data_IF_689955111633
#
_entry.id   IF_689955111633
#
_cell.length_a   1.000
_cell.length_b   1.000
_cell.length_c   1.000
_cell.angle_alpha   90.00
_cell.angle_beta   90.00
_cell.angle_gamma   90.00
#
_symmetry.space_group_name_H-M   'P 1'
#
loop_
_entity.id
_entity.type
_entity.pdbx_description
1 polymer ?
#
# COMPACT_ATOMS: atom_id res chain seq x y z
N UNK A 1 24.76 -26.70 -0.09
CA UNK A 1 24.42 -27.92 -1.47
C UNK A 1 23.17 -27.47 -2.68
N UNK A 2 21.82 -27.22 -1.82
CA UNK A 2 20.63 -26.54 -2.64
C UNK A 2 21.03 -25.40 -3.06
N UNK A 3 21.66 -23.96 -2.57
CA UNK A 3 21.63 -22.51 -2.54
C UNK A 3 22.75 -22.56 -4.44
N UNK A 4 23.50 -24.25 -4.93
CA UNK A 4 24.91 -24.25 -5.74
C UNK A 4 23.94 -24.37 -7.25
N UNK A 5 22.68 -25.30 -7.15
CA UNK A 5 22.18 -25.63 -8.14
C UNK A 5 20.53 -24.63 -8.99
N UNK A 6 20.14 -23.73 -7.84
CA UNK A 6 19.55 -22.68 -8.26
C UNK A 6 20.32 -21.02 -9.16
N UNK A 7 21.66 -21.09 -8.56
CA UNK A 7 22.29 -20.42 -9.51
C UNK A 7 23.08 -20.96 -10.44
N UNK A 8 22.80 -21.92 -10.83
CA UNK A 8 23.67 -22.71 -12.43
C UNK A 8 23.25 -22.34 -13.24
N UNK A 9 21.70 -21.81 -13.52
CA UNK A 9 20.79 -21.72 -14.75
C UNK A 9 21.15 -20.09 -15.00
N UNK A 10 21.39 -19.28 -13.58
CA UNK A 10 21.44 -17.81 -13.66
C UNK A 10 19.65 -17.05 -13.93
N UNK A 11 18.65 -17.88 -13.40
CA UNK A 11 17.40 -17.27 -13.60
C UNK A 11 17.07 -16.61 -12.24
N UNK A 12 16.42 -15.74 -11.92
CA UNK A 12 15.60 -15.19 -10.83
C UNK A 12 14.46 -16.52 -10.05
N UNK A 13 15.59 -17.26 -9.82
CA UNK A 13 15.02 -18.54 -8.83
C UNK A 13 15.49 -18.64 -7.70
N UNK A 14 15.34 -17.88 -6.89
CA UNK A 14 15.48 -17.91 -5.31
C UNK A 14 14.88 -18.86 -4.66
N UNK A 15 14.89 -20.25 -4.29
CA UNK A 15 13.55 -21.00 -3.50
C UNK A 15 13.68 -20.66 -2.32
N UNK A 16 14.08 -19.53 -1.92
CA UNK A 16 13.33 -19.15 -0.53
C UNK A 16 12.89 -17.58 -0.62
N UNK A 17 12.37 -16.98 -1.75
CA UNK A 17 11.58 -16.08 -2.33
C UNK A 17 10.54 -16.27 -2.84
N UNK A 18 9.40 -15.11 -2.13
CA UNK A 18 8.23 -15.21 -2.99
C UNK A 18 8.30 -14.74 -4.44
N UNK A 19 9.38 -13.47 -4.49
CA UNK A 19 9.60 -13.41 -5.72
C UNK A 19 10.47 -13.87 -6.41
N UNK A 20 9.59 -15.26 -7.00
CA UNK A 20 10.85 -15.92 -7.64
C UNK A 20 10.19 -16.37 -8.84
N UNK A 21 10.74 -17.02 -9.93
CA UNK A 21 9.84 -17.33 -11.39
C UNK A 21 9.06 -18.04 -10.99
N UNK A 22 8.90 -19.11 -10.09
CA UNK A 22 8.30 -20.55 -10.01
C UNK A 22 7.21 -19.91 -9.29
N UNK A 23 6.90 -18.45 -8.55
CA UNK A 23 6.19 -17.75 -8.18
C UNK A 23 4.84 -17.62 -9.19
N UNK A 24 5.90 -16.69 -9.46
CA UNK A 24 5.67 -15.56 -10.65
C UNK A 24 5.08 -16.20 -11.68
N UNK A 25 5.47 -17.16 -12.40
CA UNK A 25 4.90 -18.04 -13.91
C UNK A 25 3.19 -18.60 -13.59
N UNK A 26 3.33 -19.38 -12.64
CA UNK A 26 1.71 -19.86 -12.24
C UNK A 26 0.84 -18.60 -12.81
N UNK A 27 1.10 -17.46 -11.92
CA UNK A 27 0.76 -16.03 -11.96
C UNK A 27 0.43 -15.47 -13.28
N UNK A 28 1.53 -15.45 -14.03
CA UNK A 28 1.60 -15.39 -15.34
C UNK A 28 0.39 -16.30 -16.16
N UNK A 29 0.87 -18.01 -15.94
CA UNK A 29 -0.61 -18.72 -16.50
C UNK A 29 -1.92 -18.61 -16.30
N UNK A 30 -1.85 -18.07 -15.09
CA UNK A 30 -3.71 -17.94 -14.57
C UNK A 30 -3.60 -16.56 -15.55
N UNK A 31 -3.43 -15.37 -15.51
CA UNK A 31 -3.77 -13.83 -16.08
C UNK A 31 -3.78 -13.90 -17.81
N UNK A 32 -2.92 -14.99 -18.48
CA UNK A 32 -3.73 -15.26 -19.56
C UNK A 32 -4.14 -16.35 -19.84
N UNK A 33 -4.54 -17.15 -19.29
CA UNK A 33 -5.85 -18.23 -19.27
C UNK A 33 -6.88 -18.01 -18.86
N UNK A 34 -7.49 -17.35 -18.11
CA UNK A 34 -8.80 -17.14 -16.98
C UNK A 34 -8.74 -15.81 -16.98
N UNK A 35 -7.87 -14.74 -16.61
CA UNK A 35 -8.63 -13.59 -16.26
C UNK A 35 -7.30 -12.63 -16.60
N UNK A 36 -7.24 -11.92 -17.31
CA UNK A 36 -6.35 -10.97 -17.51
C UNK A 36 -6.23 -9.29 -16.65
N UNK A 37 -6.94 -9.15 -15.59
CA UNK A 37 -6.83 -8.39 -14.91
C UNK A 37 -7.71 -8.83 -13.17
N UNK A 38 -7.20 -8.13 -12.51
CA UNK A 38 -7.33 -8.58 -10.83
C UNK A 38 -7.44 -7.46 -10.19
N UNK A 39 -8.96 -7.15 -9.27
CA UNK A 39 -8.51 -6.00 -8.36
C UNK A 39 -9.22 -6.82 -6.92
N UNK A 40 -8.77 -6.97 -5.65
CA UNK A 40 -9.01 -7.38 -5.08
C UNK A 40 -8.84 -7.15 -3.36
N UNK A 41 -8.83 -6.91 -2.37
CA UNK A 41 -8.51 -6.30 -0.79
C UNK A 41 -7.29 -7.30 -0.79
N UNK A 42 -6.24 -6.63 -0.15
CA UNK A 42 -5.62 -7.86 1.13
C UNK A 42 -5.56 -6.67 2.36
N UNK A 43 -5.44 -7.98 3.26
CA UNK A 43 -4.94 -6.82 4.97
C UNK A 43 -3.76 -6.38 4.84
N UNK A 44 -3.74 -5.07 5.61
CA UNK A 44 -2.70 -3.61 5.67
C UNK A 44 -2.31 -3.52 4.71
N UNK A 45 -3.18 -3.91 3.56
CA UNK A 45 -2.75 -3.22 2.22
C UNK A 45 -3.80 -1.93 2.15
N UNK A 46 -3.04 -0.92 1.67
CA UNK A 46 -4.55 0.82 1.68
C UNK A 46 -4.91 -0.10 0.61
N UNK A 47 -6.03 0.02 0.24
CA UNK A 47 -6.93 -0.18 -1.27
C UNK A 47 -6.73 -1.28 -1.64
N UNK A 48 -7.57 -1.72 -2.60
CA UNK A 48 -7.24 -2.50 -3.63
C UNK A 48 -5.84 -3.13 -4.27
N UNK A 49 -5.70 -4.06 -4.54
CA UNK A 49 -4.39 -4.73 -5.02
C UNK A 49 -5.20 -4.87 -6.24
N UNK A 50 -4.38 -3.99 -7.40
CA UNK A 50 -4.52 -4.17 -9.38
C UNK A 50 -3.53 -5.29 -9.43
N UNK A 51 -3.57 -6.27 -10.49
CA UNK A 51 -2.67 -6.96 -11.26
C UNK A 51 -3.64 -7.30 -12.68
N UNK A 52 -2.76 -6.29 -13.57
CA UNK A 52 -3.30 -6.68 -14.89
C UNK A 52 -2.00 -7.13 -16.10
N UNK A 53 -2.71 -7.50 -16.98
CA UNK A 53 -1.68 -8.69 -17.95
C UNK A 53 -1.29 -7.25 -18.99
N UNK A 54 -0.55 -7.35 -19.49
CA UNK A 54 -0.18 -6.17 -20.89
C UNK A 54 0.63 -6.48 -21.67
N UNK A 55 0.09 -6.26 -23.01
CA UNK A 55 0.89 -7.12 -24.14
C UNK A 55 1.54 -5.58 -25.11
N UNK A 56 2.50 -5.68 -25.62
CA UNK A 56 3.16 -5.10 -26.71
C UNK A 56 2.68 -6.32 -27.96
N UNK A 57 1.95 -5.74 -29.72
CA UNK A 57 1.47 -4.34 -29.31
C UNK A 57 0.17 -4.08 -29.13
N UNK A 58 -0.72 -4.59 -28.69
CA UNK A 58 -2.09 -5.01 -28.47
C UNK A 58 -2.72 -3.98 -27.43
N UNK A 59 -2.02 -3.39 -26.27
CA UNK A 59 -1.86 -2.49 -25.12
C UNK A 59 -1.96 -0.97 -25.45
N UNK A 60 -1.02 -0.97 -26.43
CA UNK A 60 -0.70 0.40 -26.65
C UNK A 60 -1.40 0.16 -28.85
N UNK A 61 -2.10 -0.35 -29.22
CA UNK A 61 -2.81 0.16 -30.64
C UNK A 61 -4.03 0.82 -30.06
N UNK A 62 -4.40 1.61 -29.14
CA UNK A 62 -5.41 2.52 -28.98
C UNK A 62 -5.26 3.84 -29.45
N UNK A 63 -6.00 4.54 -29.65
CA UNK A 63 -5.73 6.19 -30.28
C UNK A 63 -4.56 6.56 -28.98
N UNK A 64 -4.78 6.96 -27.46
CA UNK A 64 -4.00 7.51 -26.46
C UNK A 64 -2.79 7.07 -26.80
N UNK A 65 -2.50 5.80 -25.80
CA UNK A 65 -1.44 4.84 -25.82
C UNK A 65 -0.35 5.55 -27.48
N UNK A 66 -1.17 5.60 -28.67
CA UNK A 66 -0.49 5.71 -29.77
C UNK A 66 0.20 7.21 -30.00
N UNK A 67 -1.26 8.22 -29.47
CA UNK A 67 -0.68 9.88 -29.14
C UNK A 67 0.39 9.78 -28.33
N UNK A 68 0.39 9.38 -26.88
CA UNK A 68 1.58 9.22 -26.21
C UNK A 68 3.27 8.71 -26.59
N UNK A 69 2.97 7.69 -27.40
CA UNK A 69 4.21 7.09 -28.37
C UNK A 69 4.79 8.38 -28.79
N UNK A 70 3.66 8.80 -29.69
CA UNK A 70 4.46 9.87 -30.56
C UNK A 70 5.12 10.98 -29.53
N UNK A 71 4.60 11.47 -28.53
CA UNK A 71 4.74 12.59 -27.78
C UNK A 71 6.31 12.41 -27.10
N UNK A 72 6.40 10.75 -26.87
CA UNK A 72 8.07 10.14 -26.60
C UNK A 72 8.66 10.08 -27.55
N UNK A 73 8.61 10.23 -28.37
CA UNK A 73 9.48 10.29 -30.16
C UNK A 73 9.44 9.38 -30.64
N UNK A 74 8.70 8.42 -30.23
CA UNK A 74 8.63 6.67 -30.61
C UNK A 74 7.75 6.46 -32.01
N UNK A 75 7.84 5.85 -33.06
CA UNK A 75 7.12 5.38 -33.96
C UNK A 75 5.59 4.28 -33.85
N UNK A 76 6.28 3.46 -32.99
CA UNK A 76 5.53 2.68 -32.49
C UNK A 76 5.64 1.64 -30.96
N UNK A 77 4.94 0.69 -31.02
CA UNK A 77 4.92 -0.04 -29.02
C UNK A 77 6.11 -0.70 -29.19
N UNK A 78 6.54 -1.41 -30.44
CA UNK A 78 8.08 -2.30 -30.46
C UNK A 78 8.73 -1.24 -29.97
N UNK A 79 9.28 -0.22 -30.44
CA UNK A 79 10.06 0.96 -30.03
C UNK A 79 9.95 1.11 -28.62
N UNK A 80 8.75 1.51 -27.88
CA UNK A 80 8.90 1.61 -26.29
C UNK A 80 9.35 -0.06 -25.78
N UNK A 81 8.88 -1.04 -26.06
CA UNK A 81 9.58 -2.16 -25.64
C UNK A 81 11.15 -2.32 -25.55
N UNK A 82 11.52 -2.22 -27.19
CA UNK A 82 12.99 -2.05 -27.50
C UNK A 82 13.81 -1.32 -26.69
N UNK A 83 13.51 0.26 -26.10
CA UNK A 83 13.65 1.36 -25.04
C UNK A 83 13.64 0.17 -23.59
N UNK A 84 12.33 0.12 -23.30
CA UNK A 84 12.50 -0.76 -21.92
C UNK A 84 13.83 -2.05 -21.71
N UNK A 85 13.38 -3.03 -22.63
CA UNK A 85 14.25 -4.06 -23.31
C UNK A 85 15.75 -3.75 -23.32
N UNK A 86 16.14 -2.18 -23.86
CA UNK A 86 17.73 -1.83 -23.67
C UNK A 86 18.16 -1.63 -21.65
N UNK A 87 17.00 -1.20 -20.98
CA UNK A 87 17.11 -1.50 -19.49
C UNK A 87 17.11 -2.25 -18.87
N UNK A 88 16.31 -3.48 -19.37
CA UNK A 88 16.30 -4.40 -18.56
C UNK A 88 17.33 -5.15 -18.69
N UNK A 89 17.89 -4.89 -20.02
CA UNK A 89 19.15 -5.93 -20.21
C UNK A 89 18.88 -7.01 -21.36
N UNK A 90 17.73 -7.63 -21.61
CA UNK A 90 16.75 -8.33 -22.87
C UNK A 90 17.29 -7.56 -24.31
N UNK A 91 17.25 -8.82 -24.89
CA UNK A 91 17.50 -8.56 -26.07
C UNK A 91 16.44 -8.05 -27.17
N UNK A 92 17.07 -7.42 -27.99
CA UNK A 92 15.93 -6.32 -28.63
C UNK A 92 14.78 -7.01 -29.79
N UNK A 93 13.53 -6.85 -29.82
CA UNK A 93 12.66 -7.20 -30.52
C UNK A 93 13.24 -6.86 -31.85
N UNK A 94 13.72 -7.58 -33.16
CA UNK A 94 13.72 -7.56 -34.67
C UNK A 94 12.73 -7.30 -35.06
N UNK A 95 13.33 -6.70 -36.58
CA UNK A 95 12.05 -6.57 -37.56
C UNK A 95 11.08 -7.47 -38.05
N UNK A 96 11.94 -8.92 -38.13
CA UNK A 96 11.29 -9.92 -38.41
C UNK A 96 9.88 -9.86 -37.25
N UNK A 97 10.55 -10.18 -35.81
CA UNK A 97 9.46 -10.45 -35.04
C UNK A 97 8.48 -9.08 -35.23
N UNK A 98 8.55 -7.79 -35.27
CA UNK A 98 7.51 -6.74 -35.36
C UNK A 98 7.42 -6.75 -36.72
N UNK A 99 7.90 -7.79 -37.59
CA UNK A 99 6.72 -7.54 -39.30
C UNK A 99 6.00 -8.50 -38.94
N UNK A 100 6.00 -9.61 -38.09
CA UNK A 100 5.02 -11.06 -37.96
C UNK A 100 4.21 -10.82 -36.57
N UNK A 101 4.12 -9.53 -36.14
CA UNK A 101 3.05 -8.91 -35.01
C UNK A 101 3.46 -10.13 -33.92
N UNK A 102 4.57 -10.07 -33.13
CA UNK A 102 4.54 -10.90 -32.38
C UNK A 102 4.58 -10.28 -31.18
N UNK A 103 3.65 -11.10 -30.17
CA UNK A 103 3.35 -10.54 -28.76
C UNK A 103 4.34 -10.83 -27.93
N UNK A 104 4.10 -9.87 -26.67
CA UNK A 104 5.49 -9.69 -25.66
C UNK A 104 4.55 -9.26 -24.31
N UNK A 105 4.51 -10.28 -23.81
CA UNK A 105 3.76 -9.99 -22.38
C UNK A 105 4.69 -9.20 -21.00
N UNK A 106 3.88 -8.70 -20.04
CA UNK A 106 4.27 -8.17 -18.72
C UNK A 106 2.81 -7.89 -17.81
N UNK A 107 3.45 -8.14 -16.64
CA UNK A 107 2.84 -8.09 -15.73
C UNK A 107 2.57 -6.52 -14.98
N UNK A 108 1.42 -5.91 -14.65
CA UNK A 108 1.76 -4.61 -14.11
C UNK A 108 0.69 -4.58 -12.22
N UNK A 109 1.85 -4.41 -11.56
CA UNK A 109 0.75 -4.77 -10.13
C UNK A 109 1.46 -3.58 -9.58
N UNK A 110 0.33 -2.83 -8.72
CA UNK A 110 -0.25 -1.68 -8.18
C UNK A 110 -1.21 -2.01 -7.18
N UNK A 111 -0.57 -1.37 -5.70
CA UNK A 111 -1.15 -1.06 -4.53
C UNK A 111 -0.31 0.03 -3.83
N UNK A 112 -0.56 0.39 -3.08
CA UNK A 112 -0.84 1.62 -1.89
C UNK A 112 0.22 1.24 -0.74
N UNK A 113 1.02 1.54 -0.19
CA UNK A 113 1.74 1.79 1.15
C UNK A 113 1.52 2.81 1.95
N UNK A 114 1.99 2.91 3.38
CA UNK A 114 2.34 4.43 4.15
C UNK A 114 3.60 4.84 3.32
N UNK A 115 3.89 6.20 3.55
CA UNK A 115 4.93 6.66 3.22
C UNK A 115 6.43 6.57 3.83
N UNK A 116 7.22 7.00 3.32
CA UNK A 116 8.19 7.08 4.49
C UNK A 116 7.86 8.54 5.23
N UNK A 117 8.90 8.53 6.10
CA UNK A 117 8.45 9.27 7.60
C UNK A 117 8.79 11.04 6.85
N UNK A 118 9.47 11.00 5.60
CA UNK A 118 9.82 12.24 5.16
C UNK A 118 8.80 12.68 4.28
N UNK A 119 8.18 11.32 3.63
CA UNK A 119 6.78 12.10 2.71
C UNK A 119 5.32 12.47 3.60
N UNK A 120 5.71 11.97 4.87
CA UNK A 120 4.18 12.06 5.76
C UNK A 120 3.46 13.05 5.10
N UNK A 121 4.73 14.03 5.80
CA UNK A 121 3.82 15.49 5.75
C UNK A 121 3.35 15.81 4.50
N UNK A 122 3.23 15.20 3.38
CA UNK A 122 2.96 15.37 2.27
C UNK A 122 1.80 14.83 1.51
N UNK A 123 1.66 13.67 1.87
CA UNK A 123 0.83 12.26 1.30
C UNK A 123 0.95 11.13 2.59
N UNK A 124 -0.71 11.09 2.29
CA UNK A 124 -0.85 10.11 3.72
C UNK A 124 -0.72 8.57 2.89
N UNK A 125 -0.41 8.43 1.94
CA UNK A 125 -0.17 7.07 1.22
C UNK A 125 0.48 7.19 -0.49
N UNK A 126 1.38 6.25 -0.75
CA UNK A 126 2.25 6.00 -2.05
C UNK A 126 1.86 4.90 -2.82
N UNK A 127 1.70 5.02 -4.22
CA UNK A 127 1.36 4.60 -5.02
C UNK A 127 2.21 4.02 -5.16
N UNK A 128 2.96 2.42 -5.52
CA UNK A 128 3.99 1.47 -6.22
C UNK A 128 3.50 0.79 -7.56
N UNK A 129 4.00 0.69 -8.44
CA UNK A 129 3.85 0.11 -9.87
C UNK A 129 5.48 -0.84 -9.85
N UNK A 130 4.59 -1.92 -9.74
CA UNK A 130 5.81 -2.88 -10.51
C UNK A 130 5.10 -3.82 -11.75
N UNK A 131 6.45 -3.30 -12.79
CA UNK A 131 6.17 -4.03 -14.41
C UNK A 131 7.35 -5.39 -14.58
N UNK A 132 6.45 -6.32 -14.38
CA UNK A 132 7.69 -7.78 -14.59
C UNK A 132 7.45 -8.22 -15.80
N UNK A 133 8.92 -8.34 -16.40
CA UNK A 133 8.67 -8.70 -17.96
C UNK A 133 9.38 -10.05 -18.15
N UNK A 134 9.35 -10.62 -18.76
CA UNK A 134 10.04 -12.33 -18.56
C UNK A 134 10.49 -12.12 -20.08
N UNK A 135 11.40 -13.09 -19.72
CA UNK A 135 13.22 -13.22 -20.52
C UNK A 135 13.33 -14.73 -20.30
N UNK A 136 14.77 -14.52 -21.45
CA UNK A 136 15.15 -15.74 -21.07
C UNK A 136 17.04 -16.24 -20.69
N UNK A 137 17.29 -16.64 -19.76
CA UNK A 137 18.68 -16.20 -19.31
C UNK A 137 19.35 -17.94 -19.46
N UNK A 138 20.09 -18.00 -20.27
CA UNK A 138 20.90 -19.25 -20.80
C UNK A 138 19.89 -20.18 -21.20
N UNK A 139 18.64 -20.02 -22.06
CA UNK A 139 17.79 -20.87 -22.31
C UNK A 139 17.39 -20.40 -23.96
N UNK A 140 16.61 -21.15 -24.02
CA UNK A 140 15.38 -21.18 -25.25
C UNK A 140 13.83 -21.08 -25.12
N UNK A 141 13.47 -21.28 -23.68
CA UNK A 141 12.14 -20.92 -23.59
C UNK A 141 12.46 -20.02 -22.11
N UNK A 142 11.15 -19.23 -22.05
CA UNK A 142 10.82 -18.24 -20.84
C UNK A 142 11.35 -19.26 -19.70
N UNK A 143 12.37 -18.86 -18.92
CA UNK A 143 12.56 -18.99 -17.97
C UNK A 143 13.05 -18.43 -16.90
N UNK A 144 13.37 -16.43 -17.23
CA UNK A 144 13.68 -15.36 -16.22
C UNK A 144 12.83 -14.89 -16.62
N UNK A 145 12.84 -13.22 -15.27
CA UNK A 145 12.09 -12.23 -15.13
C UNK A 145 12.35 -11.12 -14.95
N UNK A 146 12.54 -9.89 -15.33
CA UNK A 146 12.91 -8.63 -14.42
C UNK A 146 12.13 -7.89 -14.55
N UNK A 147 12.05 -6.56 -13.24
CA UNK A 147 10.89 -6.15 -12.79
C UNK A 147 11.95 -4.52 -13.08
N UNK A 148 10.92 -3.40 -13.21
CA UNK A 148 10.92 -2.24 -12.99
C UNK A 148 9.83 -1.50 -11.90
N UNK A 149 9.87 -0.56 -11.37
CA UNK A 149 9.22 0.25 -10.41
C UNK A 149 9.27 1.75 -10.78
N UNK A 150 8.24 2.07 -10.11
CA UNK A 150 7.99 3.53 -9.83
C UNK A 150 7.01 3.50 -9.13
N UNK A 151 7.02 4.86 -7.92
CA UNK A 151 6.07 5.78 -7.31
C UNK A 151 5.40 6.52 -7.69
N UNK A 152 4.02 6.74 -7.51
CA UNK A 152 3.15 7.72 -8.31
C UNK A 152 2.05 7.21 -9.18
N UNK A 153 1.15 8.03 -9.52
CA UNK A 153 0.16 8.21 -10.90
C UNK A 153 0.56 8.20 -11.71
N UNK A 154 -0.01 7.11 -13.70
CA UNK A 154 0.51 7.35 -14.50
C UNK A 154 -0.39 7.74 -15.60
N UNK A 155 -0.13 9.11 -15.39
CA UNK A 155 -1.26 10.28 -16.21
C UNK A 155 -0.73 10.01 -17.78
N UNK A 156 0.56 9.96 -18.25
CA UNK A 156 0.88 9.25 -19.36
C UNK A 156 1.53 7.86 -19.34
N UNK A 157 0.84 6.45 -19.19
CA UNK A 157 1.05 5.46 -19.65
C UNK A 157 2.70 5.01 -19.88
N UNK A 158 2.56 5.31 -21.33
CA UNK A 158 4.17 5.22 -22.03
C UNK A 158 4.93 6.07 -21.14
N UNK A 159 4.97 7.64 -21.26
CA UNK A 159 6.27 8.09 -20.49
C UNK A 159 6.40 7.36 -18.78
N UNK A 160 5.54 7.03 -18.16
CA UNK A 160 6.40 7.04 -17.10
C UNK A 160 6.31 5.32 -16.95
N UNK A 161 6.03 4.31 -17.88
CA UNK A 161 6.37 2.89 -18.02
C UNK A 161 8.76 3.58 -18.55
N UNK A 162 8.46 4.63 -19.33
CA UNK A 162 9.87 4.90 -20.05
C UNK A 162 10.96 5.29 -18.85
N UNK A 163 10.28 6.17 -18.22
CA UNK A 163 11.09 6.23 -16.36
C UNK A 163 10.74 5.42 -15.39
N UNK A 164 9.74 4.23 -15.30
CA UNK A 164 10.50 3.27 -14.28
C UNK A 164 12.08 2.99 -14.52
N UNK A 165 12.24 2.56 -13.03
CA UNK A 165 13.59 1.80 -13.02
C UNK A 165 13.96 0.98 -12.99
N UNK A 166 14.87 -0.29 -13.33
CA UNK A 166 15.02 -1.41 -13.18
C UNK A 166 15.51 -1.60 -11.75
N UNK A 167 14.58 -2.48 -11.24
CA UNK A 167 15.34 -2.63 -9.72
C UNK A 167 15.77 -4.07 -9.43
N UNK A 168 16.11 -4.15 -8.17
CA UNK A 168 16.42 -5.93 -7.66
C UNK A 168 15.78 -5.56 -6.24
N UNK A 169 14.51 -6.17 -5.94
CA UNK A 169 14.08 -6.58 -4.64
C UNK A 169 14.67 -6.58 -3.40
N UNK A 170 15.96 -7.12 -3.59
CA UNK A 170 16.90 -7.16 -2.52
C UNK A 170 17.95 -6.25 -1.97
N UNK A 171 17.64 -5.58 -3.05
CA UNK A 171 18.61 -4.22 -2.41
C UNK A 171 18.25 -2.95 -3.01
N UNK A 172 17.11 -2.59 -1.85
CA UNK A 172 16.59 -1.26 -1.96
C UNK A 172 17.34 -0.14 -1.46
N UNK A 173 17.17 0.94 -2.65
CA UNK A 173 18.10 1.96 -2.41
C UNK A 173 17.52 3.55 -1.66
N UNK A 174 16.48 3.59 -1.58
CA UNK A 174 15.37 4.75 -0.19
C UNK A 174 14.20 4.35 0.04
N UNK A 175 14.10 4.77 0.93
CA UNK A 175 13.42 4.11 2.37
C UNK A 175 11.99 4.06 1.73
N UNK A 176 11.47 4.53 0.73
CA UNK A 176 10.77 4.26 0.32
C UNK A 176 10.24 2.89 -0.53
N UNK A 177 11.22 2.34 -0.92
CA UNK A 177 11.47 1.58 -1.75
C UNK A 177 12.01 0.30 -1.04
N UNK A 178 12.28 0.41 0.40
CA UNK A 178 12.62 -0.68 1.54
C UNK A 178 11.31 -0.42 1.80
N UNK A 179 9.84 0.08 1.92
CA UNK A 179 8.93 0.46 2.39
C UNK A 179 7.84 -0.74 1.19
N UNK A 180 7.93 -0.09 -0.15
CA UNK A 180 7.00 -0.62 -0.89
C UNK A 180 7.69 -2.48 -1.53
N UNK A 181 9.05 -2.59 -1.21
CA UNK A 181 9.35 -3.93 -1.78
C UNK A 181 9.22 -4.92 -0.21
N UNK A 182 9.12 -4.59 0.79
CA UNK A 182 8.94 -5.93 1.58
C UNK A 182 7.06 -5.55 1.69
N UNK A 183 6.44 -4.90 1.22
CA UNK A 183 4.85 -4.70 1.06
C UNK A 183 4.78 -5.32 -0.32
N UNK A 184 5.25 -5.02 -1.46
CA UNK A 184 5.40 -6.00 -2.58
C UNK A 184 5.90 -7.84 -2.70
N UNK A 185 6.18 -8.14 -1.54
CA UNK A 185 6.24 -9.94 -1.25
C UNK A 185 5.31 -10.06 -0.21
N UNK A 186 4.79 -9.71 0.75
CA UNK A 186 3.36 -9.60 1.09
C UNK A 186 2.19 -9.70 0.07
N UNK A 187 2.50 -8.63 -1.07
CA UNK A 187 1.24 -8.56 -2.01
C UNK A 187 1.30 -10.13 -2.91
N UNK A 188 2.83 -10.16 -2.82
CA UNK A 188 2.50 -11.66 -4.09
C UNK A 188 2.14 -12.71 -3.30
N UNK A 189 2.71 -12.69 -2.32
CA UNK A 189 1.42 -13.93 -1.19
C UNK A 189 0.20 -14.39 -1.02
N UNK A 190 -0.64 -12.63 -1.05
CA UNK A 190 -1.84 -12.38 -1.22
C UNK A 190 -2.30 -12.76 -2.51
N UNK A 191 -1.44 -12.67 -3.67
CA UNK A 191 -1.94 -13.21 -4.62
C UNK A 191 -1.85 -14.70 -5.30
N UNK A 192 -0.71 -15.38 -4.79
CA UNK A 192 -1.04 -16.42 -4.42
C UNK A 192 -2.13 -17.24 -3.49
N UNK A 193 -2.25 -16.51 -2.90
CA UNK A 193 -3.87 -17.31 -2.03
C UNK A 193 -5.23 -16.90 -2.40
N UNK A 194 -5.12 -15.67 -3.09
CA UNK A 194 -6.09 -15.20 -3.58
C UNK A 194 -6.57 -16.23 -5.23
N UNK A 195 -5.35 -16.54 -5.84
CA UNK A 195 -5.06 -17.53 -6.67
C UNK A 195 -5.63 -18.93 -6.34
N UNK A 196 -5.19 -19.32 -5.15
CA UNK A 196 -5.11 -20.59 -4.59
C UNK A 196 -3.74 -21.34 -5.31
N UNK A 197 -2.70 -20.66 -5.48
CA UNK A 197 -1.60 -21.02 -6.06
C UNK A 197 -0.79 -21.92 -5.08
N UNK A 198 -0.26 -23.05 -4.93
CA UNK A 198 0.81 -23.38 -3.88
C UNK A 198 1.49 -23.11 -4.08
N UNK A 199 1.87 -22.26 -2.76
CA UNK A 199 3.34 -21.83 -2.30
C UNK A 199 4.38 -23.08 -1.75
N UNK A 200 5.59 -23.08 -2.71
CA UNK A 200 6.59 -24.35 -1.90
C UNK A 200 6.97 -23.85 -0.24
N UNK A 201 6.81 -24.93 0.29
CA UNK A 201 7.52 -25.00 1.58
C UNK A 201 8.48 -24.40 2.05
N UNK A 202 9.56 -24.55 0.99
CA UNK A 202 10.89 -23.78 1.58
C UNK A 202 11.10 -22.03 1.15
N UNK A 203 9.63 -21.54 0.66
CA UNK A 203 9.86 -20.27 0.81
C UNK A 203 9.24 -19.71 2.27
N UNK A 204 10.15 -18.47 2.57
CA UNK A 204 9.92 -17.76 4.06
C UNK A 204 8.40 -16.98 3.54
N UNK A 205 7.65 -17.27 4.37
CA UNK A 205 6.62 -16.23 3.96
C UNK A 205 6.23 -14.88 5.10
N UNK A 206 6.03 -13.74 4.16
CA UNK A 206 6.00 -12.38 5.02
C UNK A 206 5.38 -12.70 5.86
N UNK A 207 4.05 -13.21 6.21
CA UNK A 207 3.21 -13.23 7.06
C UNK A 207 2.73 -14.79 6.90
N UNK A 208 2.20 -14.97 8.36
CA UNK A 208 1.55 -16.76 8.77
C UNK A 208 0.15 -16.30 8.74
N UNK A 209 -0.76 -15.48 8.42
CA UNK A 209 -1.85 -14.80 8.21
C UNK A 209 -2.30 -15.47 7.27
N UNK A 210 -3.83 -15.77 6.97
CA UNK A 210 -4.86 -15.63 5.85
C UNK A 210 -4.51 -13.96 5.40
N UNK A 211 -3.97 -13.39 4.46
CA UNK A 211 -3.75 -11.85 3.72
C UNK A 211 -5.38 -11.41 2.96
N UNK A 212 -5.81 -12.70 2.41
CA UNK A 212 -7.09 -12.15 2.17
C UNK A 212 -8.02 -11.93 2.80
N UNK A 213 -8.83 -10.47 2.76
CA UNK A 213 -9.64 -9.68 3.33
C UNK A 213 -11.34 -10.23 2.60
N UNK A 214 -11.91 -10.84 3.90
CA UNK A 214 -13.03 -11.42 3.64
C UNK A 214 -14.35 -10.23 4.34
N UNK A 215 -15.21 -9.90 3.60
CA UNK A 215 -16.08 -8.54 4.36
C UNK A 215 -16.94 -9.04 5.41
N UNK A 216 -17.07 -10.59 4.92
CA UNK A 216 -17.99 -10.73 6.54
C UNK A 216 -16.66 -11.60 7.99
N UNK A 217 -15.80 -11.46 7.34
CA UNK A 217 -15.05 -11.31 8.50
C UNK A 217 -14.57 -10.36 9.36
N UNK A 218 -15.15 -9.00 9.18
CA UNK A 218 -15.24 -8.01 9.99
C UNK A 218 -16.47 -8.50 11.20
N UNK A 219 -15.80 -8.64 12.85
CA UNK A 219 -16.66 -9.19 14.07
C UNK A 219 -17.07 -8.23 14.76
N UNK A 220 -17.90 -8.00 15.59
CA UNK A 220 -17.97 -6.79 16.80
C UNK A 220 -16.72 -6.80 17.71
N UNK A 221 -16.18 -8.05 17.50
CA UNK A 221 -14.81 -8.42 18.36
C UNK A 221 -13.71 -6.84 17.83
N UNK A 222 -13.54 -7.00 16.27
CA UNK A 222 -12.81 -5.80 15.96
C UNK A 222 -13.19 -4.10 16.20
N UNK A 223 -14.59 -4.23 16.11
CA UNK A 223 -14.69 -2.39 17.05
C UNK A 223 -14.51 -2.40 18.37
N UNK A 224 -14.37 -3.71 19.03
CA UNK A 224 -14.06 -4.01 20.86
C UNK A 224 -12.41 -3.55 20.62
N UNK A 225 -11.81 -4.26 19.80
CA UNK A 225 -10.23 -4.05 19.84
C UNK A 225 -10.02 -2.40 19.90
N UNK A 226 -10.40 -2.21 18.45
CA UNK A 226 -10.47 -0.96 17.97
C UNK A 226 -10.78 0.21 18.59
N UNK A 227 -11.96 0.26 19.77
CA UNK A 227 -12.28 1.46 20.95
C UNK A 227 -11.18 1.18 21.60
N UNK A 228 -10.98 -0.05 22.17
CA UNK A 228 -9.85 -0.24 23.27
C UNK A 228 -8.40 0.44 22.84
N UNK A 229 -8.06 0.46 21.82
CA UNK A 229 -6.72 0.69 21.52
C UNK A 229 -6.64 2.25 21.28
N UNK A 230 -7.85 2.99 20.64
CA UNK A 230 -7.67 3.79 20.50
C UNK A 230 -8.33 5.02 22.07
N UNK A 231 -9.02 4.18 22.64
CA UNK A 231 -8.85 5.14 24.28
C UNK A 231 -7.23 4.46 25.39
N UNK A 232 -6.48 4.20 24.35
CA UNK A 232 -5.43 3.21 25.30
C UNK A 232 -5.74 2.54 26.39
N UNK A 233 -6.64 2.05 25.88
CA UNK A 233 -7.20 0.43 27.36
C UNK A 233 -8.06 1.32 28.24
N UNK A 234 -7.94 2.52 28.44
CA UNK A 234 -8.70 3.31 29.82
C UNK A 234 -10.03 3.59 29.27
N UNK A 235 -10.91 2.56 28.78
CA UNK A 235 -12.22 3.00 28.91
C UNK A 235 -13.00 1.63 29.51
N UNK A 236 -14.65 2.01 29.95
CA UNK A 236 -15.32 1.16 30.87
C UNK A 236 -15.56 -0.09 29.62
N UNK A 237 -15.71 -0.72 29.73
CA UNK A 237 -16.43 -2.15 29.47
C UNK A 237 -17.53 -2.24 28.75
N UNK A 238 -18.36 -1.55 29.76
CA UNK A 238 -20.12 -1.36 28.97
C UNK A 238 -20.01 -0.57 28.04
N UNK A 239 -19.06 0.60 28.28
CA UNK A 239 -19.19 1.53 26.89
C UNK A 239 -18.68 0.88 25.58
N UNK A 240 -17.60 0.17 26.00
CA UNK A 240 -16.59 -0.17 24.68
C UNK A 240 -18.09 -1.43 24.15
N UNK A 241 -18.62 -2.24 24.71
CA UNK A 241 -19.51 -2.85 24.44
C UNK A 241 -20.62 -2.34 23.95
N UNK A 242 -21.05 -1.13 24.39
CA UNK A 242 -22.11 -0.35 23.95
C UNK A 242 -21.87 0.38 22.52
N UNK A 243 -20.98 0.96 22.30
CA UNK A 243 -20.40 1.69 20.94
C UNK A 243 -20.04 0.70 20.35
N UNK A 244 -19.30 -0.35 20.40
CA UNK A 244 -18.78 -1.24 19.39
C UNK A 244 -20.17 -2.33 18.38
N UNK A 245 -21.25 -2.27 19.53
CA UNK A 245 -22.66 -2.42 19.08
C UNK A 245 -23.35 -1.64 17.74
N UNK A 246 -22.70 -0.08 17.93
CA UNK A 246 -24.05 1.16 17.12
C UNK A 246 -22.84 1.04 15.95
N UNK A 247 -21.64 0.68 16.02
CA UNK A 247 -20.50 0.64 15.20
C UNK A 247 -20.54 -0.17 13.88
N UNK A 248 -20.97 -1.15 14.73
CA UNK A 248 -20.88 -2.51 13.76
C UNK A 248 -21.94 -2.39 13.51
N UNK A 249 -23.38 -2.22 13.86
CA UNK A 249 -24.79 -2.17 13.69
C UNK A 249 -24.80 -1.16 12.23
N UNK A 250 -23.77 0.15 12.24
CA UNK A 250 -23.85 1.08 11.60
C UNK A 250 -22.58 0.74 9.97
N UNK A 251 -21.90 -0.29 10.32
CA UNK A 251 -20.82 -0.86 9.39
C UNK A 251 -21.89 -1.95 8.74
N UNK A 252 -22.58 -2.65 9.07
CA UNK A 252 -23.07 -3.35 8.17
C UNK A 252 -24.04 -2.72 7.44
N UNK A 253 -25.16 -1.74 7.81
CA UNK A 253 -25.84 -1.13 6.73
C UNK A 253 -25.17 -0.51 5.19
N UNK A 254 -23.95 -0.45 5.00
CA UNK A 254 -23.15 -0.04 4.33
C UNK A 254 -23.19 1.32 3.85
N UNK A 255 -23.19 1.85 2.54
CA UNK A 255 -23.22 3.56 2.02
C UNK A 255 -24.37 3.95 2.23
N UNK A 256 -25.71 3.42 2.34
CA UNK A 256 -26.91 3.96 2.40
C UNK A 256 -27.06 4.85 3.33
N UNK A 257 -26.50 5.12 4.17
CA UNK A 257 -26.25 6.11 5.46
C UNK A 257 -25.21 6.86 5.83
N UNK A 258 -24.12 7.37 4.89
CA UNK A 258 -23.05 7.84 5.08
C UNK A 258 -23.41 8.90 6.21
N UNK A 259 -24.38 9.83 6.33
CA UNK A 259 -24.13 10.94 7.67
C UNK A 259 -24.64 9.96 8.83
N UNK A 260 -25.24 9.19 8.86
CA UNK A 260 -25.54 8.14 10.58
C UNK A 260 -24.27 7.41 10.61
N UNK A 261 -23.79 7.17 9.85
CA UNK A 261 -22.33 6.61 9.89
C UNK A 261 -21.17 7.86 10.30
N UNK A 262 -20.73 9.11 9.47
CA UNK A 262 -19.70 9.82 10.18
C UNK A 262 -20.50 10.00 11.33
N UNK A 263 -21.59 10.61 11.59
CA UNK A 263 -22.13 11.16 12.69
C UNK A 263 -22.38 9.98 13.90
N UNK A 264 -22.18 8.64 13.81
CA UNK A 264 -21.96 7.59 14.61
C UNK A 264 -20.16 7.70 15.13
N UNK A 265 -19.22 7.68 14.05
CA UNK A 265 -18.15 8.14 14.55
C UNK A 265 -17.83 8.91 15.19
N UNK A 266 -18.20 10.42 15.30
CA UNK A 266 -18.23 11.12 16.05
C UNK A 266 -18.33 11.05 17.42
N UNK A 267 -19.71 10.57 17.56
CA UNK A 267 -20.13 10.50 18.88
C UNK A 267 -19.37 9.36 19.80
N UNK A 268 -18.92 8.67 18.93
CA UNK A 268 -17.95 7.69 19.52
C UNK A 268 -16.67 8.45 20.03
N UNK A 269 -16.24 9.28 19.38
CA UNK A 269 -14.63 9.92 19.80
C UNK A 269 -15.06 10.91 21.04
N UNK A 270 -16.49 11.45 20.83
CA UNK A 270 -16.84 12.20 21.97
C UNK A 270 -17.03 11.85 23.33
N UNK A 271 -17.16 10.36 22.95
CA UNK A 271 -17.04 9.42 24.40
C UNK A 271 -15.99 9.06 24.62
N UNK A 272 -14.63 9.23 24.52
CA UNK A 272 -13.65 9.10 25.07
C UNK A 272 -12.98 10.26 25.13
N UNK A 273 -11.24 10.48 25.61
CA UNK A 273 -10.49 10.95 25.64
C UNK A 273 -9.91 11.75 24.51
N UNK A 274 -10.57 12.67 23.66
CA UNK A 274 -10.13 13.47 22.33
C UNK A 274 -10.32 14.62 22.53
N UNK A 275 -9.77 15.72 21.86
CA UNK A 275 -9.73 17.01 21.60
C UNK A 275 -10.53 17.14 20.16
N UNK A 276 -11.66 17.83 20.17
CA UNK A 276 -12.12 18.46 19.24
C UNK A 276 -11.51 20.30 18.69
N UNK A 277 -10.86 19.82 17.43
CA UNK A 277 -10.32 21.67 17.47
C UNK A 277 -10.53 22.03 16.05
N UNK A 278 -10.97 23.24 16.07
CA UNK A 278 -10.83 24.45 14.88
C UNK A 278 -9.11 24.01 13.99
N UNK A 279 -9.36 24.10 12.72
CA UNK A 279 -8.19 23.89 11.69
C UNK A 279 -7.19 25.09 12.23
N UNK A 280 -7.57 26.43 13.13
CA UNK A 280 -6.65 27.49 13.81
C UNK A 280 -6.69 26.74 15.28
N UNK A 281 -5.37 26.73 15.59
CA UNK A 281 -5.18 26.36 17.34
C UNK A 281 -3.77 26.86 17.49
N UNK A 282 -3.56 27.52 18.70
CA UNK A 282 -2.39 27.71 19.44
C UNK A 282 -1.90 26.57 19.83
N UNK A 283 -0.28 26.81 20.23
CA UNK A 283 0.62 25.66 21.11
C UNK A 283 -0.27 25.21 23.04
N UNK A 284 -0.76 26.84 23.28
CA UNK A 284 -0.95 26.67 24.40
C UNK A 284 -2.37 26.00 24.65
N UNK A 285 -3.41 25.73 23.92
CA UNK A 285 -4.43 24.60 23.13
C UNK A 285 -4.19 23.37 23.15
N UNK A 286 -3.01 23.05 22.50
CA UNK A 286 -2.24 21.91 22.44
C UNK A 286 -1.67 21.16 23.50
N UNK A 287 -0.97 22.18 24.10
CA UNK A 287 -0.37 21.59 25.58
C UNK A 287 -1.41 21.44 26.53
N UNK A 288 -2.79 22.28 26.71
CA UNK A 288 -3.39 21.83 27.48
C UNK A 288 -4.55 20.52 27.34
N UNK A 289 -5.22 20.60 25.96
CA UNK A 289 -5.87 19.39 25.66
C UNK A 289 -4.87 17.64 25.66
N UNK A 290 -4.03 17.88 24.95
CA UNK A 290 -2.91 17.26 25.15
C UNK A 290 -2.38 16.97 26.75
N UNK A 291 -2.19 17.35 27.09
CA UNK A 291 -1.99 17.16 28.38
C UNK A 291 -3.28 16.62 29.45
N UNK A 292 -4.26 16.78 29.80
CA UNK A 292 -5.51 16.41 30.03
C UNK A 292 -5.51 15.16 29.06
N UNK A 293 -5.23 14.83 28.09
CA UNK A 293 -5.53 13.54 27.99
C UNK A 293 -4.82 12.54 27.81
N UNK A 294 -3.60 12.77 28.30
CA UNK A 294 -2.38 12.05 28.89
C UNK A 294 -2.06 11.83 30.47
N UNK A 295 -3.03 12.85 31.16
CA UNK A 295 -3.06 12.77 32.63
C UNK A 295 -1.69 13.24 33.10
N UNK A 296 -0.86 14.34 32.38
CA UNK A 296 0.31 14.44 33.06
C UNK A 296 0.61 15.66 32.23
N UNK A 297 1.62 17.10 32.20
CA UNK A 297 1.83 18.01 32.03
C UNK A 297 2.84 17.39 30.74
N UNK A 298 2.30 18.13 29.02
CA UNK A 298 3.43 18.37 28.37
C UNK A 298 3.47 19.39 27.96
N UNK A 299 5.17 20.11 28.01
CA UNK A 299 5.51 21.17 27.20
C UNK A 299 6.30 20.86 26.23
N UNK A 300 6.33 21.47 25.36
CA UNK A 300 7.51 21.33 24.07
C UNK A 300 7.72 22.63 23.47
N UNK A 301 9.16 22.60 23.07
CA UNK A 301 9.63 23.71 22.21
C UNK A 301 9.53 23.66 20.94
N UNK A 302 9.18 25.17 20.31
CA UNK A 302 8.43 25.46 18.99
C UNK A 302 9.26 26.87 18.94
N UNK A 303 9.28 27.28 17.40
CA UNK A 303 9.60 28.39 16.82
C UNK A 303 8.36 29.40 17.06
N UNK A 304 8.76 30.41 17.91
CA UNK A 304 8.06 31.58 17.41
C UNK A 304 7.17 32.21 16.72
N UNK A 305 5.82 32.02 16.48
CA UNK A 305 4.39 31.91 15.27
C UNK A 305 4.41 30.72 14.83
N UNK A 306 4.57 30.07 15.31
CA UNK A 306 4.19 28.45 14.93
C UNK A 306 2.74 27.80 15.66
N UNK A 307 1.98 27.68 14.70
CA UNK A 307 0.30 26.93 14.78
C UNK A 307 -0.30 26.26 14.21
N UNK A 308 -1.31 25.28 14.28
CA UNK A 308 -2.05 24.42 13.71
C UNK A 308 -1.14 23.71 13.39
N UNK A 309 -1.09 22.77 12.37
CA UNK A 309 -0.84 21.80 11.48
C UNK A 309 1.08 21.82 11.90
N UNK A 310 1.35 22.99 11.58
CA UNK A 310 3.06 22.96 11.60
C UNK A 310 3.16 22.88 13.13
N UNK A 311 2.09 22.34 14.22
CA UNK A 311 2.88 22.36 15.13
C UNK A 311 2.92 20.62 15.46
N UNK A 312 2.50 20.01 14.62
CA UNK A 312 2.54 18.38 14.97
C UNK A 312 3.71 17.96 15.13
N UNK A 313 4.71 18.35 14.06
CA UNK A 313 6.63 17.78 14.26
C UNK A 313 6.81 17.72 15.99
N UNK A 314 6.30 19.05 16.38
CA UNK A 314 6.69 19.13 18.10
C UNK A 314 6.41 18.01 19.00
N UNK A 315 4.80 18.54 19.08
CA UNK A 315 4.14 17.88 19.71
C UNK A 315 4.56 16.27 19.26
N UNK A 316 4.52 15.81 18.26
CA UNK A 316 5.15 14.09 17.89
C UNK A 316 6.24 14.27 18.51
N UNK A 317 7.13 14.73 18.87
CA UNK A 317 8.65 14.97 19.40
C UNK A 317 8.91 14.84 20.22
N UNK A 318 7.64 15.24 21.30
CA UNK A 318 7.47 15.38 22.75
C UNK A 318 6.84 14.34 23.22
N UNK A 319 5.54 13.59 22.61
CA UNK A 319 5.03 12.06 22.73
C UNK A 319 5.68 11.16 22.34
N UNK A 320 6.27 11.03 21.76
CA UNK A 320 7.37 10.20 21.17
C UNK A 320 8.32 9.55 22.43
N UNK A 321 8.69 10.55 23.27
CA UNK A 321 9.36 10.31 24.07
C UNK A 321 8.71 9.46 25.67
N UNK A 322 7.36 9.59 25.48
CA UNK A 322 6.67 8.84 26.54
C UNK A 322 5.98 7.48 25.66
N UNK A 323 6.50 6.98 24.49
CA UNK A 323 6.16 6.11 23.61
C UNK A 323 4.67 6.34 23.34
N UNK A 324 4.08 7.68 22.84
CA UNK A 324 2.80 8.50 22.28
C UNK A 324 2.88 8.42 21.40
N UNK A 325 1.92 8.37 20.48
CA UNK A 325 1.58 9.26 19.01
C UNK A 325 0.45 9.65 18.92
N UNK A 326 -0.04 11.40 19.13
CA UNK A 326 -1.16 12.09 17.89
C UNK A 326 -1.53 11.34 16.99
N UNK A 327 -2.61 11.28 16.72
CA UNK A 327 -3.47 10.81 15.96
C UNK A 327 -4.86 11.62 15.50
N UNK A 328 -5.85 11.57 14.38
CA UNK A 328 -6.61 12.00 14.13
C UNK A 328 -7.83 11.19 13.39
N UNK A 329 -9.15 11.30 14.25
CA UNK A 329 -10.04 10.83 13.16
C UNK A 329 -10.34 12.14 11.79
N UNK A 330 -10.24 11.20 10.59
CA UNK A 330 -10.82 12.07 9.59
C UNK A 330 -12.21 12.48 9.85
N UNK A 331 -12.66 13.86 9.63
CA UNK A 331 -13.70 14.44 9.89
C UNK A 331 -14.45 14.97 8.55
N UNK A 332 -13.42 14.86 7.74
CA UNK A 332 -13.90 15.48 6.43
C UNK A 332 -14.48 17.17 6.34
N UNK A 333 -14.80 17.64 7.53
CA UNK A 333 -14.38 18.96 7.53
C UNK A 333 -12.93 20.08 8.35
N UNK A 334 -12.84 21.26 8.41
CA UNK A 334 -12.16 22.06 8.30
C UNK A 334 -11.92 22.08 10.07
N UNK A 335 -11.79 21.16 10.98
CA UNK A 335 -11.35 20.69 12.24
C UNK A 335 -11.07 19.33 12.06
N UNK A 336 -9.88 19.20 13.46
CA UNK A 336 -9.21 18.12 13.97
C UNK A 336 -9.98 17.43 14.81
N UNK A 337 -10.15 15.99 15.02
CA UNK A 337 -10.24 15.19 16.69
C UNK A 337 -9.42 14.36 16.72
N UNK A 338 -8.51 14.87 17.55
CA UNK A 338 -7.57 14.60 18.01
C UNK A 338 -7.80 13.62 19.17
N UNK A 339 -6.92 12.05 19.05
CA UNK A 339 -6.66 11.25 20.33
C UNK A 339 -5.34 11.15 20.31
N UNK A 340 -4.74 10.51 21.40
CA UNK A 340 -3.51 10.11 21.69
C UNK A 340 -3.59 8.57 22.02
N UNK A 341 -2.67 7.87 21.45
CA UNK A 341 -2.91 6.26 20.99
C UNK A 341 -1.29 6.24 21.71
N UNK A 342 -1.23 4.54 22.17
CA UNK A 342 -0.12 4.12 22.33
C UNK A 342 1.25 3.71 20.80
N UNK A 343 2.43 4.29 21.17
CA UNK A 343 3.04 3.93 19.61
C UNK A 343 3.05 2.77 19.14
N UNK A 344 3.16 1.13 20.35
CA UNK A 344 3.18 0.07 19.47
C UNK A 344 1.71 0.09 19.17
N UNK A 345 0.73 0.69 19.19
CA UNK A 345 -0.87 -0.07 18.84
C UNK A 345 -1.15 1.07 17.72
N UNK A 346 -0.42 1.49 17.18
CA UNK A 346 -1.13 2.36 16.14
C UNK A 346 -0.91 1.70 14.83
N UNK A 347 -0.18 0.68 14.20
CA UNK A 347 -0.23 -0.17 13.41
C UNK A 347 -1.44 -0.72 12.84
N UNK A 348 -1.21 -1.29 14.67
CA UNK A 348 -2.46 -2.26 14.71
C UNK A 348 -4.13 -0.93 14.31
N UNK A 349 -4.24 0.28 15.07
CA UNK A 349 -5.35 0.93 15.03
C UNK A 349 -5.69 1.55 13.55
N UNK A 350 -4.40 1.69 12.91
CA UNK A 350 -4.46 1.61 11.62
C UNK A 350 -4.90 0.44 10.81
N UNK A 351 -4.44 -0.74 10.82
CA UNK A 351 -5.20 -1.62 10.19
C UNK A 351 -6.91 -1.82 10.66
N UNK A 352 -7.03 -1.76 11.77
CA UNK A 352 -8.70 -1.81 12.02
C UNK A 352 -9.39 -0.66 11.82
N UNK A 353 -8.68 0.55 11.71
CA UNK A 353 -9.16 1.78 10.87
C UNK A 353 -10.10 0.98 9.24
N UNK A 354 -8.91 0.88 8.38
CA UNK A 354 -9.54 0.26 7.05
C UNK A 354 -10.52 -0.98 7.56
N UNK A 355 -10.51 -2.12 8.64
CA UNK A 355 -11.60 -2.88 8.32
C UNK A 355 -12.69 -2.85 8.99
N UNK A 356 -12.76 -1.53 10.31
CA UNK A 356 -14.09 -0.82 10.26
C UNK A 356 -14.20 0.21 9.07
N UNK A 357 -13.93 0.46 8.66
CA UNK A 357 -13.81 1.59 7.74
C UNK A 357 -14.16 3.25 8.66
N UNK A 358 -13.98 3.22 9.46
CA UNK A 358 -13.55 4.00 10.89
C UNK A 358 -12.07 4.98 10.49
N UNK A 359 -12.26 5.84 9.71
CA UNK A 359 -10.84 6.88 9.04
C UNK A 359 -10.04 7.31 9.78
N UNK A 360 -9.13 7.07 10.80
CA UNK A 360 -8.47 7.53 11.68
C UNK A 360 -6.78 7.54 10.30
N UNK A 361 -5.78 8.74 10.93
CA UNK A 361 -4.92 9.45 10.03
C UNK A 361 -3.77 9.44 11.26
N UNK A 362 -2.54 9.29 10.91
CA UNK A 362 -1.37 9.30 11.39
C UNK A 362 -0.67 10.66 11.22
N UNK A 363 -0.31 11.53 11.97
CA UNK A 363 -0.15 13.13 11.90
C UNK A 363 1.42 13.14 11.80
#
# INVERSE_FOLDING_TARGET
MKNFFSNLFGRNNDPESIVSFDIISPIYSYLVNEQSKLEFKIKGIHENVFVNMYSFPNSFNFDEPQKEIKEAGLNNSYEVLNELYKKLNIGLVSEEEMSNELEFDYIHIEFYTKPSPEMKSHLNYVLHNFMIFFCCTNSLETNDFRILHKTGHFFNYTKSLLEAEYIDIKTPVTDIQKIGFKEFEKVMQGICQYLKIEIPESIDLPSQENLLFDENDVTIEDFEEFIQLVARQDIEEKLVKKQSKKLFKNYKKGITDYHASVGGHFAFFESIDCWNSDWKFDPEDAEYFISEMIGQDLNFEYPEETYSHNLFPYIQSALARLDLELMTYDTHGDNYLFFVANKKDVDRILELSELTKIEVNQL
#
